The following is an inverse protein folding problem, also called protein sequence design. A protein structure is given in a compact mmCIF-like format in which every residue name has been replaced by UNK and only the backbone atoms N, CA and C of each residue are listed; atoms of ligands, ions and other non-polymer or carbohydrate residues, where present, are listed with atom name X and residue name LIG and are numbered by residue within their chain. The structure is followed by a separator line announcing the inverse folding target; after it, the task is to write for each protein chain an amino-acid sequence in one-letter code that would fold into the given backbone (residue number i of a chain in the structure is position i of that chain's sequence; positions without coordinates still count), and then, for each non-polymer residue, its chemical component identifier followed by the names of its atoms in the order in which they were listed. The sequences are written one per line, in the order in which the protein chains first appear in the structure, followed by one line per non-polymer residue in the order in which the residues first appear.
data_IF_372976852993
#
_entry.id   IF_372976852993
#
_cell.length_a   1.000
_cell.length_b   1.000
_cell.length_c   1.000
_cell.angle_alpha   90.00
_cell.angle_beta   90.00
_cell.angle_gamma   90.00
#
_symmetry.space_group_name_H-M   'P 1'
#
loop_
_entity.id
_entity.type
_entity.pdbx_description
1 polymer ?
#
# COMPACT_ATOMS: atom_id res chain seq x y z
N UNK A 1 9.15 -71.94 23.09
CA UNK A 1 7.78 -70.97 22.11
C UNK A 1 7.21 -69.98 23.28
N UNK A 2 6.70 -69.54 24.44
CA UNK A 2 6.83 -68.09 25.03
C UNK A 2 7.79 -66.81 24.98
N UNK A 3 8.96 -67.98 24.88
CA UNK A 3 9.98 -66.36 24.69
C UNK A 3 10.37 -65.77 23.32
N UNK A 4 10.03 -66.84 22.13
CA UNK A 4 10.20 -66.52 21.16
C UNK A 4 8.65 -65.29 20.64
N UNK A 5 7.71 -65.48 21.11
CA UNK A 5 6.84 -64.77 21.12
C UNK A 5 6.40 -63.46 21.85
N UNK A 6 7.12 -63.54 22.99
CA UNK A 6 8.04 -62.14 23.44
C UNK A 6 8.38 -61.60 22.49
N UNK A 7 9.40 -61.81 22.02
CA UNK A 7 10.80 -61.20 21.02
C UNK A 7 10.03 -60.98 20.16
N UNK A 8 8.95 -61.29 19.33
CA UNK A 8 8.24 -60.93 18.13
C UNK A 8 6.80 -59.90 18.73
N UNK A 9 6.25 -60.18 19.68
CA UNK A 9 6.00 -58.73 20.19
C UNK A 9 6.51 -57.31 20.62
N UNK A 10 7.81 -57.81 21.05
CA UNK A 10 8.60 -56.68 21.13
C UNK A 10 9.01 -55.57 19.84
N UNK A 11 9.01 -56.81 18.74
CA UNK A 11 9.86 -56.24 18.01
C UNK A 11 8.37 -55.53 16.97
N UNK A 12 7.21 -56.22 16.74
CA UNK A 12 6.15 -55.20 16.28
C UNK A 12 6.26 -53.56 16.85
N UNK A 13 6.61 -53.34 18.44
CA UNK A 13 6.22 -52.02 19.08
C UNK A 13 7.48 -51.25 18.44
N UNK A 14 8.13 -51.80 17.80
CA UNK A 14 9.80 -50.78 17.45
C UNK A 14 8.88 -50.35 16.03
N UNK A 15 7.72 -51.07 15.40
CA UNK A 15 7.78 -50.64 13.74
C UNK A 15 6.96 -49.84 13.93
N UNK A 16 6.51 -48.93 14.88
CA UNK A 16 5.13 -47.95 14.90
C UNK A 16 5.85 -46.65 15.40
N UNK A 17 7.13 -46.13 14.90
CA UNK A 17 7.81 -45.07 14.75
C UNK A 17 6.93 -43.92 14.39
N UNK A 18 6.38 -42.84 14.90
CA UNK A 18 5.62 -41.73 14.24
C UNK A 18 6.40 -40.85 13.48
N UNK A 19 6.30 -41.20 12.04
CA UNK A 19 7.04 -39.82 11.63
C UNK A 19 6.44 -38.64 11.66
N UNK A 20 7.44 -37.65 12.05
CA UNK A 20 6.46 -35.98 12.20
C UNK A 20 6.26 -35.68 10.94
N UNK A 21 4.94 -35.18 10.69
CA UNK A 21 4.65 -34.41 9.00
C UNK A 21 5.25 -33.79 8.78
N UNK A 22 6.33 -33.64 7.95
CA UNK A 22 6.95 -32.78 7.00
C UNK A 22 5.86 -31.73 6.38
N UNK A 23 5.42 -30.44 7.33
CA UNK A 23 4.82 -29.27 6.57
C UNK A 23 5.74 -29.08 5.59
N UNK A 24 5.13 -29.55 4.29
CA UNK A 24 5.53 -29.06 3.39
C UNK A 24 4.75 -27.68 2.75
N UNK A 25 5.28 -26.24 2.25
CA UNK A 25 4.57 -24.99 2.42
C UNK A 25 4.85 -25.33 0.75
N UNK A 26 3.44 -25.06 0.29
CA UNK A 26 3.18 -25.18 -1.02
C UNK A 26 3.82 -23.45 -1.28
N UNK A 27 4.52 -23.55 -2.56
CA UNK A 27 4.20 -22.18 -3.53
C UNK A 27 2.99 -22.08 -3.83
N UNK A 28 2.28 -21.27 -3.82
CA UNK A 28 1.26 -21.31 -4.36
C UNK A 28 1.73 -20.36 -5.71
N UNK A 29 2.20 -20.94 -6.94
CA UNK A 29 2.16 -20.01 -8.37
C UNK A 29 0.70 -19.09 -8.59
N UNK A 30 1.32 -18.10 -8.42
CA UNK A 30 0.38 -16.75 -8.86
C UNK A 30 1.17 -16.27 -9.93
N UNK A 31 0.60 -16.43 -11.26
CA UNK A 31 0.80 -15.39 -12.22
C UNK A 31 1.04 -13.82 -11.96
N UNK A 32 2.39 -13.76 -11.76
CA UNK A 32 2.89 -12.48 -11.34
C UNK A 32 2.88 -11.49 -12.67
N UNK A 33 1.63 -10.98 -13.68
CA UNK A 33 1.54 -9.51 -14.19
C UNK A 33 2.31 -9.07 -13.21
N UNK A 34 3.58 -7.79 -13.66
CA UNK A 34 3.74 -6.78 -13.51
C UNK A 34 2.90 -6.02 -12.78
N UNK A 35 2.78 -5.81 -11.79
CA UNK A 35 1.58 -4.91 -11.14
C UNK A 35 1.82 -3.49 -11.22
N UNK A 36 2.67 -2.81 -12.17
CA UNK A 36 2.93 -1.74 -12.97
C UNK A 36 2.55 -2.05 -14.46
N UNK A 37 1.18 -1.87 -14.68
CA UNK A 37 1.21 -1.34 -15.87
C UNK A 37 1.83 -0.18 -16.63
N UNK A 38 2.74 -0.42 -17.53
CA UNK A 38 3.63 0.21 -17.35
C UNK A 38 3.81 1.80 -17.70
N UNK A 39 3.45 2.56 -16.34
CA UNK A 39 3.20 3.89 -16.58
C UNK A 39 4.83 4.74 -16.93
N UNK A 40 4.61 4.84 -18.34
CA UNK A 40 5.84 5.48 -18.96
C UNK A 40 5.06 7.21 -19.19
N UNK A 41 4.04 7.30 -19.28
CA UNK A 41 3.38 8.64 -19.39
C UNK A 41 3.61 9.65 -18.00
N UNK A 42 4.76 10.58 -18.27
CA UNK A 42 4.58 11.47 -16.74
C UNK A 42 2.92 12.58 -17.03
N UNK A 43 2.34 13.11 -15.76
CA UNK A 43 1.64 13.47 -16.24
C UNK A 43 1.80 15.16 -16.04
N UNK A 44 1.31 15.81 -16.48
CA UNK A 44 0.74 17.33 -16.85
C UNK A 44 1.17 17.98 -15.45
N UNK A 45 1.12 19.33 -15.06
CA UNK A 45 0.79 19.85 -14.02
C UNK A 45 -0.55 20.05 -13.62
N UNK A 46 -1.72 20.35 -14.94
CA UNK A 46 -2.90 20.20 -14.87
C UNK A 46 -3.20 18.95 -14.45
N UNK A 47 -2.93 17.87 -14.76
CA UNK A 47 -3.35 16.34 -14.77
C UNK A 47 -3.09 15.83 -13.22
N UNK A 48 -1.66 16.50 -12.67
CA UNK A 48 -1.61 16.65 -11.43
C UNK A 48 -1.97 17.07 -10.65
N UNK A 49 -2.37 18.10 -10.67
CA UNK A 49 -3.38 18.65 -9.47
C UNK A 49 -4.82 18.33 -9.74
N UNK A 50 -5.61 18.33 -10.90
CA UNK A 50 -7.09 17.73 -11.07
C UNK A 50 -6.97 16.45 -10.45
N UNK A 51 -6.43 15.71 -10.59
CA UNK A 51 -6.41 14.05 -9.98
C UNK A 51 -6.00 14.16 -8.35
N UNK A 52 -4.88 14.97 -8.24
CA UNK A 52 -4.91 15.04 -6.53
C UNK A 52 -5.78 15.58 -5.56
N UNK A 53 -6.47 16.55 -6.41
CA UNK A 53 -7.91 16.96 -5.47
C UNK A 53 -9.09 16.31 -6.24
N UNK A 54 -8.86 15.48 -6.79
CA UNK A 54 -10.19 14.49 -6.77
C UNK A 54 -10.17 12.93 -5.79
N UNK A 55 -8.59 12.84 -5.65
CA UNK A 55 -8.39 12.22 -4.49
C UNK A 55 -8.53 12.24 -3.27
N UNK A 56 -8.27 13.82 -3.21
CA UNK A 56 -8.08 14.31 -1.41
C UNK A 56 -9.84 15.09 -1.02
N UNK A 57 -10.59 15.21 -2.23
CA UNK A 57 -11.93 15.69 -2.14
C UNK A 57 -12.59 15.24 -2.90
N UNK A 58 -12.98 14.27 -3.13
CA UNK A 58 -13.97 13.52 -3.99
C UNK A 58 -14.66 14.18 -5.38
N UNK A 59 -14.45 14.91 -5.49
CA UNK A 59 -14.88 16.04 -6.43
C UNK A 59 -13.92 16.72 -7.53
N UNK A 60 -14.60 16.84 -8.45
CA UNK A 60 -14.03 17.98 -9.50
C UNK A 60 -13.28 18.89 -9.61
N UNK A 61 -11.63 19.35 -9.27
CA UNK A 61 -11.33 20.53 -9.62
C UNK A 61 -12.26 21.77 -10.91
N UNK A 62 -12.62 22.66 -10.30
CA UNK A 62 -12.89 24.11 -11.31
C UNK A 62 -11.88 24.30 -11.90
N UNK A 63 -12.33 25.27 -13.21
CA UNK A 63 -11.51 25.28 -14.37
C UNK A 63 -10.53 26.45 -13.95
N UNK A 64 -11.45 27.36 -13.11
CA UNK A 64 -10.63 28.49 -12.44
C UNK A 64 -9.32 28.43 -11.67
N UNK A 65 -10.22 27.55 -10.86
CA UNK A 65 -9.17 26.87 -9.46
C UNK A 65 -7.99 26.28 -10.17
N UNK A 66 -7.85 25.52 -11.21
CA UNK A 66 -6.68 24.45 -11.95
C UNK A 66 -6.18 25.35 -12.39
N UNK A 67 -6.14 26.53 -13.25
CA UNK A 67 -5.58 27.33 -14.13
C UNK A 67 -4.24 27.97 -12.69
N UNK A 68 -4.96 28.41 -11.77
CA UNK A 68 -4.40 29.26 -10.50
C UNK A 68 -3.35 28.29 -10.14
N UNK A 69 -3.94 26.88 -9.78
CA UNK A 69 -2.75 25.78 -9.22
C UNK A 69 -1.38 25.41 -10.47
N UNK A 70 -2.07 25.67 -11.29
CA UNK A 70 -0.92 25.45 -12.74
C UNK A 70 0.12 26.40 -12.73
N UNK A 71 0.18 27.85 -12.66
CA UNK A 71 0.59 28.70 -12.20
C UNK A 71 1.55 28.87 -11.18
N UNK A 72 0.77 28.52 -9.97
CA UNK A 72 2.03 28.17 -8.88
C UNK A 72 2.72 27.06 -9.15
N UNK A 73 2.41 26.29 -9.77
CA UNK A 73 3.43 25.21 -9.87
C UNK A 73 4.97 25.97 -10.93
N UNK A 74 3.97 26.65 -12.06
CA UNK A 74 5.12 26.90 -12.81
C UNK A 74 6.19 28.40 -12.95
N UNK A 75 5.39 28.76 -11.38
CA UNK A 75 6.47 29.66 -11.21
C UNK A 75 7.60 29.75 -10.41
N UNK A 76 7.41 28.51 -9.65
CA UNK A 76 8.15 27.48 -9.37
C UNK A 76 9.67 26.79 -10.00
N UNK A 77 10.94 27.68 -9.84
CA UNK A 77 11.73 26.18 -10.56
C UNK A 77 12.25 24.73 -9.83
N UNK A 78 11.70 24.82 -8.79
CA UNK A 78 11.12 23.30 -8.01
C UNK A 78 9.84 22.77 -8.03
N UNK A 79 9.45 22.32 -9.52
CA UNK A 79 8.41 22.18 -9.10
C UNK A 79 7.89 20.92 -8.32
N UNK A 80 8.94 20.05 -7.59
CA UNK A 80 8.57 18.95 -6.36
C UNK A 80 8.01 20.07 -5.24
N UNK A 81 8.67 21.04 -4.53
CA UNK A 81 8.73 22.11 -3.57
C UNK A 81 7.00 22.91 -3.74
N UNK A 82 6.71 23.29 -4.82
CA UNK A 82 5.28 23.72 -5.46
C UNK A 82 4.29 22.40 -5.16
N UNK A 83 4.29 21.35 -5.97
CA UNK A 83 3.63 20.32 -5.17
C UNK A 83 3.02 20.08 -3.57
N UNK A 84 4.60 19.87 -3.06
CA UNK A 84 4.53 19.83 -1.43
C UNK A 84 3.37 21.26 -0.73
N UNK A 85 4.02 22.19 -1.47
CA UNK A 85 3.66 23.37 -0.53
C UNK A 85 1.71 22.98 -1.36
N UNK A 86 1.12 23.03 -2.28
CA UNK A 86 0.07 22.73 -2.65
C UNK A 86 -0.89 21.47 -2.01
N UNK A 87 0.14 19.80 -1.76
CA UNK A 87 -0.29 18.84 -0.97
C UNK A 87 -0.53 19.78 0.20
N UNK A 88 0.45 20.40 1.26
CA UNK A 88 0.48 20.72 2.64
C UNK A 88 -1.17 21.93 2.49
N UNK A 89 -1.40 22.80 1.62
CA UNK A 89 -2.13 23.82 1.28
C UNK A 89 -3.86 22.74 1.35
N UNK A 90 -3.79 21.72 0.85
CA UNK A 90 -5.18 21.11 0.76
C UNK A 90 -4.66 19.99 2.19
N UNK A 91 -4.49 19.93 2.63
CA UNK A 91 -4.73 19.01 4.01
C UNK A 91 -4.76 20.00 4.73
N UNK A 92 -4.75 21.59 4.97
CA UNK A 92 -5.41 21.82 5.88
C UNK A 92 -6.61 22.42 5.62
N UNK A 93 -7.24 22.31 4.41
CA UNK A 93 -8.64 22.60 3.98
C UNK A 93 -9.38 21.19 4.87
N UNK A 94 -10.53 22.41 5.74
CA UNK A 94 -11.00 21.21 6.55
C UNK A 94 -12.53 20.58 6.00
N UNK A 95 -12.28 20.87 4.21
CA UNK A 95 -13.21 19.84 3.32
C UNK A 95 -12.25 18.48 2.95
N UNK A 96 -11.02 18.55 3.35
CA UNK A 96 -10.52 17.19 2.84
C UNK A 96 -10.99 16.10 3.55
N UNK A 97 -11.03 14.93 2.53
CA UNK A 97 -11.62 13.17 3.26
C UNK A 97 -10.88 12.39 3.12
N UNK A 98 -9.99 12.85 4.52
CA UNK A 98 -9.31 11.61 5.02
C UNK A 98 -9.88 10.63 6.20
N UNK A 99 -9.26 9.34 6.14
CA UNK A 99 -10.05 8.79 7.27
C UNK A 99 -8.79 9.24 8.51
N UNK A 100 -9.58 8.93 9.38
CA UNK A 100 -9.07 9.20 11.17
C UNK A 100 -7.85 7.79 11.25
N UNK A 101 -7.07 8.51 12.06
CA UNK A 101 -5.75 7.54 12.78
C UNK A 101 -5.65 6.24 13.00
N UNK A 102 -7.16 6.33 13.88
CA UNK A 102 -7.91 5.07 14.46
C UNK A 102 -8.52 4.20 13.29
N UNK A 103 -8.79 4.73 12.42
CA UNK A 103 -9.49 3.99 11.32
C UNK A 103 -8.52 3.12 10.68
N UNK A 104 -7.66 3.87 10.21
CA UNK A 104 -6.29 3.34 9.24
C UNK A 104 -5.64 2.11 10.42
N UNK A 105 -5.41 2.35 11.80
CA UNK A 105 -5.07 1.30 12.83
C UNK A 105 -6.15 0.30 13.26
N UNK A 106 -7.48 0.44 12.35
CA UNK A 106 -8.39 -0.65 13.18
C UNK A 106 -7.96 -1.66 11.76
N UNK A 107 -8.12 -1.67 10.43
CA UNK A 107 -7.57 -2.39 9.32
C UNK A 107 -6.64 -1.75 8.74
N UNK A 108 -5.15 -1.87 8.85
CA UNK A 108 -4.15 -1.58 8.50
C UNK A 108 -4.30 -2.44 6.65
N UNK A 109 -4.57 -3.37 6.48
CA UNK A 109 -4.35 -3.86 5.28
C UNK A 109 -4.82 -3.51 4.13
N UNK A 110 -6.74 -2.95 4.87
CA UNK A 110 -7.42 -2.33 4.01
C UNK A 110 -7.49 -0.89 3.55
N UNK A 111 -6.76 -0.31 4.71
CA UNK A 111 -6.57 0.90 4.68
C UNK A 111 -5.24 1.17 3.61
N UNK A 112 -4.16 0.70 3.46
CA UNK A 112 -3.04 0.51 2.55
C UNK A 112 -3.64 0.29 1.57
N UNK A 113 -4.48 -0.95 0.90
CA UNK A 113 -5.42 -1.16 -0.21
C UNK A 113 -6.09 -0.12 -0.94
N UNK A 114 -7.52 0.64 0.05
CA UNK A 114 -7.69 1.77 -0.72
C UNK A 114 -6.73 3.00 -0.66
N UNK A 115 -5.32 3.33 -0.19
CA UNK A 115 -4.88 4.05 -0.75
C UNK A 115 -3.94 3.46 -1.61
N UNK A 116 -3.57 2.64 -2.17
CA UNK A 116 -3.32 2.21 -3.64
C UNK A 116 -3.38 2.27 -4.70
N UNK A 117 -5.47 2.10 -4.36
CA UNK A 117 -6.18 1.56 -5.20
C UNK A 117 -6.69 3.48 -5.34
N UNK A 118 -6.91 4.27 -4.52
CA UNK A 118 -7.26 5.83 -4.64
C UNK A 118 -5.99 6.77 -5.40
N UNK A 119 -4.74 6.40 -4.83
CA UNK A 119 -3.31 7.08 -5.67
C UNK A 119 -3.10 6.62 -6.92
N UNK A 120 -2.93 5.47 -6.89
CA UNK A 120 -1.65 4.91 -8.03
C UNK A 120 -3.04 3.66 -8.69
N UNK A 121 -4.26 3.81 -8.64
CA UNK A 121 -5.12 2.51 -9.58
C UNK A 121 -4.89 1.55 -9.69
N UNK A 122 -4.44 0.41 -8.28
CA UNK A 122 -3.81 -0.83 -8.54
C UNK A 122 -4.00 -1.08 -7.08
N UNK A 123 -3.45 -2.44 -6.59
CA UNK A 123 -4.08 -3.11 -5.46
C UNK A 123 -1.73 -2.95 -5.28
N UNK A 124 -1.60 -2.55 -3.97
CA UNK A 124 -0.21 -3.26 -3.36
C UNK A 124 -0.02 -4.45 -3.19
N UNK A 125 1.33 -4.49 -3.86
CA UNK A 125 1.87 -5.77 -3.83
C UNK A 125 2.29 -6.41 -2.17
N UNK A 126 2.43 -8.37 -1.93
CA UNK A 126 2.17 -8.11 -0.83
C UNK A 126 3.31 -7.47 0.33
N UNK A 127 4.74 -7.62 -0.40
CA UNK A 127 5.10 -6.87 0.23
C UNK A 127 5.66 -5.35 0.55
N UNK A 128 4.58 -4.48 -0.17
CA UNK A 128 4.04 -3.16 0.43
C UNK A 128 3.55 -3.31 0.87
N UNK A 129 2.55 -4.38 1.35
CA UNK A 129 1.49 -3.98 2.21
C UNK A 129 2.37 -4.55 3.89
N UNK A 130 3.09 -5.88 3.48
CA UNK A 130 3.74 -6.07 4.51
C UNK A 130 4.71 -4.79 5.25
N UNK A 131 5.38 -3.93 4.38
CA UNK A 131 6.31 -2.90 4.32
C UNK A 131 5.29 -2.04 5.39
N UNK A 132 4.16 -1.56 5.13
CA UNK A 132 3.06 -0.36 5.68
C UNK A 132 2.26 -1.06 7.24
N UNK A 133 2.63 -2.28 6.72
CA UNK A 133 1.84 -2.62 8.04
C UNK A 133 3.02 -2.99 8.99
N UNK A 134 4.31 -2.70 9.02
CA UNK A 134 5.54 -2.80 9.69
C UNK A 134 5.59 -1.38 10.15
N UNK A 135 5.60 -0.59 9.15
CA UNK A 135 5.60 1.14 9.65
C UNK A 135 4.54 1.40 10.10
N UNK A 136 3.65 1.65 9.95
CA UNK A 136 2.43 1.49 11.08
C UNK A 136 2.45 1.06 12.22
N UNK A 137 2.55 0.03 12.76
CA UNK A 137 2.66 -0.77 13.88
C UNK A 137 3.29 -0.44 14.81
N UNK A 138 5.02 0.00 14.14
CA UNK A 138 6.29 0.47 14.84
C UNK A 138 6.46 1.86 15.01
N UNK A 139 5.49 2.69 14.72
CA UNK A 139 5.49 4.14 14.31
C UNK A 139 4.29 4.82 14.85
N UNK A 140 3.87 5.00 16.50
CA UNK A 140 2.33 5.23 16.53
C UNK A 140 2.02 6.41 16.38
N UNK A 141 2.78 7.47 15.99
CA UNK A 141 2.73 9.08 15.54
C UNK A 141 2.62 8.94 13.82
N UNK A 142 2.87 7.99 13.42
CA UNK A 142 2.51 8.31 11.88
C UNK A 142 0.73 8.69 12.06
N UNK A 143 0.76 9.78 11.16
CA UNK A 143 -0.80 10.17 10.99
C UNK A 143 -1.03 9.47 9.13
N UNK A 144 -2.38 9.94 9.03
CA UNK A 144 -3.07 9.69 7.76
C UNK A 144 -2.92 10.59 6.64
N UNK A 145 -2.73 11.58 7.38
CA UNK A 145 -1.77 13.08 6.67
C UNK A 145 -1.01 12.46 5.89
N UNK A 146 0.35 12.08 6.78
CA UNK A 146 1.51 11.71 6.28
C UNK A 146 1.85 10.83 5.26
N UNK A 147 0.81 9.59 5.24
CA UNK A 147 0.56 9.03 4.30
C UNK A 147 0.31 9.18 3.03
N UNK A 148 -0.73 9.91 3.10
CA UNK A 148 -1.42 10.53 2.02
C UNK A 148 -0.25 11.69 1.41
N UNK A 149 0.18 12.18 1.82
CA UNK A 149 1.22 13.25 1.26
C UNK A 149 2.35 12.64 0.66
N UNK A 150 3.04 11.35 1.09
CA UNK A 150 3.82 10.54 1.14
C UNK A 150 3.58 10.01 -0.47
N UNK A 151 2.32 9.41 -0.60
CA UNK A 151 1.75 8.74 -1.78
C UNK A 151 1.72 10.38 -2.80
N UNK A 152 1.30 11.04 -2.30
CA UNK A 152 0.74 12.22 -2.94
C UNK A 152 1.91 12.76 -4.18
N UNK A 153 3.06 12.36 -3.36
CA UNK A 153 4.49 13.20 -3.88
C UNK A 153 5.39 11.88 -4.37
N UNK A 154 5.02 10.82 -4.48
CA UNK A 154 5.57 10.13 -4.86
C UNK A 154 6.19 9.93 -6.48
N UNK A 155 7.13 9.53 -7.14
CA UNK A 155 7.42 9.03 -8.33
C UNK A 155 6.04 8.34 -8.90
N UNK A 156 5.75 7.30 -8.57
CA UNK A 156 4.96 6.51 -8.95
C UNK A 156 3.65 7.33 -9.22
N UNK A 157 3.22 7.95 -8.85
CA UNK A 157 2.11 8.91 -8.58
C UNK A 157 2.01 9.94 -9.77
N UNK A 158 3.24 10.44 -10.32
CA UNK A 158 3.47 11.26 -11.18
C UNK A 158 3.49 10.79 -12.61
N UNK A 159 3.03 9.47 -12.73
CA UNK A 159 3.22 8.83 -13.86
C UNK A 159 1.33 8.19 -14.35
N UNK A 160 1.22 8.21 -15.51
CA UNK A 160 0.17 6.62 -16.38
C UNK A 160 0.75 5.93 -16.46
#
# INVERSE_FOLDING_TARGET
MRRFLIMIITLSLFATSCKEDAYTYGIVDTDILPVNAVKSKQKTDKQYVSILYANLFQKALSSNRLVELERVIESLGDKRLARELIISSFMNDPAVILPSDPEMRDDIDQFVIDTYKRFYVRPPTEIEKEFFRDYINNDPNVTVEQVYFAFAISDEYMFY
#
